data_IF_247349526060
#
_entry.id   IF_247349526060
#
_cell.length_a   1.000
_cell.length_b   1.000
_cell.length_c   1.000
_cell.angle_alpha   90.00
_cell.angle_beta   90.00
_cell.angle_gamma   90.00
#
_symmetry.space_group_name_H-M   'P 1'
#
loop_
_entity.id
_entity.type
_entity.pdbx_description
1 polymer ?
#
# COMPACT_ATOMS: atom_id res chain seq x y z
N UNK A 1 11.79 11.08 -24.23
CA UNK A 1 12.13 9.54 -23.99
C UNK A 1 11.01 9.41 -24.16
N UNK A 2 10.32 7.51 -24.66
CA UNK A 2 9.18 7.07 -24.27
C UNK A 2 9.53 6.20 -23.40
N UNK A 3 8.09 6.40 -22.20
CA UNK A 3 8.06 5.57 -21.33
C UNK A 3 7.04 4.81 -21.38
N UNK A 4 6.87 3.51 -21.56
CA UNK A 4 5.73 2.40 -21.32
C UNK A 4 6.06 1.90 -19.60
N UNK A 5 4.28 2.25 -19.20
CA UNK A 5 4.16 1.98 -17.63
C UNK A 5 3.21 1.09 -17.69
N UNK A 6 3.41 -0.09 -16.87
CA UNK A 6 2.20 -0.79 -16.36
C UNK A 6 1.82 -1.06 -15.07
N UNK A 7 0.28 -1.14 -14.80
CA UNK A 7 -0.17 -0.75 -13.46
C UNK A 7 -1.45 -1.77 -13.54
N UNK A 8 -1.49 -2.24 -12.01
CA UNK A 8 -3.04 -3.14 -12.12
C UNK A 8 -4.03 -3.12 -11.46
N UNK A 9 -3.38 -1.88 -10.30
CA UNK A 9 -4.67 -1.55 -9.78
C UNK A 9 -4.87 0.08 -9.22
N UNK A 10 -5.51 0.48 -8.52
CA UNK A 10 -5.95 1.96 -7.97
C UNK A 10 -4.52 2.41 -7.46
N UNK A 11 -4.06 1.70 -6.59
CA UNK A 11 -2.45 2.40 -5.36
C UNK A 11 -1.62 2.14 -6.79
N UNK A 12 -1.84 1.18 -7.66
CA UNK A 12 -0.90 1.27 -8.96
C UNK A 12 -0.50 2.32 -9.54
N UNK A 13 -1.94 3.08 -10.11
CA UNK A 13 -2.72 4.13 -10.85
C UNK A 13 -1.95 5.61 -9.93
N UNK A 14 -2.40 5.68 -8.80
CA UNK A 14 -2.10 6.91 -8.29
C UNK A 14 -0.19 6.90 -8.00
N UNK A 15 0.43 5.97 -7.32
CA UNK A 15 2.12 6.25 -7.59
C UNK A 15 2.67 6.30 -8.69
N UNK A 16 1.88 5.39 -9.66
CA UNK A 16 2.14 5.58 -11.28
C UNK A 16 2.41 7.45 -11.97
N UNK A 17 0.90 8.17 -11.24
CA UNK A 17 0.68 9.06 -11.36
C UNK A 17 1.66 10.20 -11.19
N UNK A 18 2.20 9.85 -9.89
CA UNK A 18 3.39 10.70 -9.54
C UNK A 18 4.17 10.86 -9.83
N UNK A 19 5.14 9.52 -10.15
CA UNK A 19 6.22 9.26 -10.79
C UNK A 19 6.17 9.95 -12.47
N UNK A 20 5.07 9.96 -13.49
CA UNK A 20 5.09 10.43 -14.69
C UNK A 20 4.34 11.93 -14.09
N UNK A 21 4.61 12.42 -12.96
CA UNK A 21 4.52 13.87 -12.78
C UNK A 21 6.16 14.09 -12.90
N UNK A 22 6.47 13.68 -12.16
CA UNK A 22 7.89 14.31 -12.01
C UNK A 22 8.62 13.74 -12.80
N UNK A 23 8.26 12.48 -13.73
CA UNK A 23 9.69 12.29 -15.04
C UNK A 23 9.41 13.57 -16.12
N UNK A 24 8.09 14.12 -15.95
CA UNK A 24 7.83 15.23 -16.85
C UNK A 24 8.47 16.10 -16.42
N UNK A 25 8.98 16.57 -15.51
CA UNK A 25 10.17 17.63 -14.86
C UNK A 25 11.35 17.42 -15.29
N UNK A 26 12.26 15.98 -15.00
CA UNK A 26 13.13 15.41 -15.28
C UNK A 26 13.56 15.32 -17.60
N UNK A 27 12.32 15.02 -17.70
CA UNK A 27 12.00 15.03 -19.18
C UNK A 27 10.97 15.92 -19.69
N UNK A 28 11.69 16.66 -20.46
CA UNK A 28 10.15 18.32 -20.97
C UNK A 28 9.73 17.20 -22.31
N UNK A 29 10.56 15.95 -22.65
CA UNK A 29 9.94 15.74 -24.07
C UNK A 29 9.42 14.51 -23.94
N UNK A 30 8.82 13.61 -22.33
CA UNK A 30 8.91 12.43 -21.84
C UNK A 30 7.31 12.33 -22.85
N UNK A 31 7.06 11.51 -23.28
CA UNK A 31 6.34 10.51 -24.13
C UNK A 31 5.44 9.29 -23.53
N UNK A 32 4.30 9.13 -22.81
CA UNK A 32 4.07 8.09 -22.02
C UNK A 32 3.07 7.08 -22.75
N UNK A 33 2.77 6.13 -22.67
CA UNK A 33 2.09 4.91 -23.36
C UNK A 33 1.69 3.79 -22.27
N UNK A 34 0.62 3.65 -21.89
CA UNK A 34 0.68 2.90 -20.49
C UNK A 34 -1.02 2.08 -20.27
N UNK A 35 -0.31 0.95 -19.90
CA UNK A 35 -1.27 0.27 -19.03
C UNK A 35 -2.06 0.55 -17.70
N UNK A 36 -2.92 1.16 -17.30
CA UNK A 36 -2.84 2.11 -16.04
C UNK A 36 -4.64 3.11 -15.94
N UNK A 37 -4.64 3.51 -15.49
CA UNK A 37 -6.22 4.65 -14.94
C UNK A 37 -5.79 5.89 -14.90
N UNK A 38 -7.32 6.49 -14.39
CA UNK A 38 -7.52 7.73 -14.75
C UNK A 38 -6.97 8.53 -14.39
N UNK A 39 -6.25 8.61 -13.41
CA UNK A 39 -5.16 9.11 -12.19
C UNK A 39 -3.62 9.38 -13.90
N UNK A 40 -3.40 8.23 -14.10
CA UNK A 40 -2.25 8.35 -15.35
C UNK A 40 -2.38 9.20 -16.38
N UNK A 41 -4.09 9.00 -17.07
CA UNK A 41 -4.82 9.40 -18.16
C UNK A 41 -4.80 11.11 -17.73
N UNK A 42 -5.02 11.44 -16.46
CA UNK A 42 -4.97 13.06 -15.41
C UNK A 42 -3.29 13.79 -16.02
N UNK A 43 -2.85 12.53 -15.72
CA UNK A 43 -1.32 13.54 -16.03
C UNK A 43 -0.82 13.85 -17.81
N UNK A 44 -1.26 12.67 -18.56
CA UNK A 44 -1.30 12.97 -20.09
C UNK A 44 -0.85 11.65 -21.06
N UNK A 45 -0.65 11.24 -21.79
CA UNK A 45 0.34 9.91 -22.60
C UNK A 45 -1.12 9.27 -23.20
N UNK A 46 -0.72 8.22 -23.52
CA UNK A 46 -1.76 7.38 -24.50
C UNK A 46 -2.16 6.10 -23.12
N UNK A 47 -3.69 6.11 -22.81
CA UNK A 47 -3.69 4.83 -21.82
C UNK A 47 -4.00 3.42 -23.15
N UNK A 48 -3.65 2.92 -22.93
CA UNK A 48 -3.97 1.23 -24.13
C UNK A 48 -5.08 0.60 -23.15
N UNK A 49 -4.80 0.29 -21.88
CA UNK A 49 -6.07 -0.19 -21.02
C UNK A 49 -6.20 0.17 -19.94
N UNK A 50 -7.48 0.30 -19.39
CA UNK A 50 -8.05 0.48 -18.00
C UNK A 50 -7.56 -0.74 -17.21
N UNK A 51 -7.05 -0.38 -15.65
CA UNK A 51 -6.60 -1.78 -14.78
C UNK A 51 -7.70 -2.37 -14.14
N UNK A 52 -8.87 -1.59 -14.38
CA UNK A 52 -10.18 -1.88 -13.95
C UNK A 52 -10.62 -3.47 -15.09
N UNK A 53 -9.92 -3.58 -16.14
CA UNK A 53 -10.34 -4.22 -16.99
C UNK A 53 -9.06 -5.57 -16.98
N UNK A 54 -7.84 -5.19 -16.02
CA UNK A 54 -7.10 -5.81 -16.10
C UNK A 54 -6.94 -6.84 -14.90
N UNK A 55 -7.66 -6.71 -13.14
CA UNK A 55 -7.98 -6.37 -12.22
C UNK A 55 -9.03 -8.07 -12.18
N UNK A 56 -8.76 -9.40 -11.92
CA UNK A 56 -8.87 -10.14 -11.75
C UNK A 56 -8.32 -10.90 -10.64
N UNK A 57 -8.57 -10.45 -8.88
CA UNK A 57 -8.27 -10.73 -7.91
C UNK A 57 -8.84 -11.84 -7.36
N UNK A 58 -8.10 -13.43 -6.76
CA UNK A 58 -8.82 -14.57 -6.11
C UNK A 58 -8.55 -15.42 -6.98
N UNK A 59 -8.66 -16.75 -6.92
CA UNK A 59 -8.32 -18.00 -7.53
C UNK A 59 -9.52 -18.42 -8.77
N UNK A 60 -10.90 -18.38 -7.83
CA UNK A 60 -11.85 -18.42 -8.68
C UNK A 60 -12.36 -17.24 -9.75
N UNK A 61 -12.17 -16.11 -9.76
CA UNK A 61 -12.24 -15.01 -11.07
C UNK A 61 -10.82 -15.19 -11.87
N UNK A 62 -9.79 -15.74 -11.30
CA UNK A 62 -8.81 -15.78 -12.25
C UNK A 62 -8.66 -16.89 -13.59
N UNK A 63 -9.53 -18.07 -13.01
CA UNK A 63 -9.84 -19.55 -13.86
C UNK A 63 -11.10 -18.76 -14.54
N UNK A 64 -11.77 -18.09 -14.09
CA UNK A 64 -12.74 -17.57 -14.92
C UNK A 64 -12.71 -16.35 -16.10
N UNK A 65 -11.56 -16.15 -15.96
CA UNK A 65 -11.19 -14.84 -17.06
C UNK A 65 -9.85 -15.28 -17.17
N UNK A 66 -9.04 -16.52 -17.61
CA UNK A 66 -7.63 -16.90 -18.33
C UNK A 66 -7.75 -16.48 -19.68
N UNK A 67 -8.84 -16.50 -20.26
CA UNK A 67 -8.47 -15.78 -21.66
C UNK A 67 -8.85 -14.61 -21.77
N UNK A 68 -9.11 -13.88 -20.82
CA UNK A 68 -9.17 -12.03 -20.75
C UNK A 68 -7.56 -12.02 -20.44
N UNK A 69 -7.44 -12.84 -19.52
CA UNK A 69 -5.60 -12.48 -18.78
C UNK A 69 -4.80 -12.69 -20.13
N UNK A 70 -4.56 -13.57 -20.47
CA UNK A 70 -3.87 -13.94 -21.69
C UNK A 70 -4.02 -12.96 -23.14
N UNK A 71 -5.09 -12.40 -23.74
CA UNK A 71 -5.55 -11.45 -23.85
C UNK A 71 -5.08 -9.95 -23.97
N UNK A 72 -5.38 -9.81 -22.77
CA UNK A 72 -4.54 -8.42 -22.51
C UNK A 72 -2.43 -8.87 -22.39
N UNK A 73 -2.31 -9.81 -21.87
CA UNK A 73 -1.10 -9.56 -21.99
C UNK A 73 -0.59 -9.92 -23.36
N UNK A 74 -1.25 -10.80 -24.62
CA UNK A 74 -0.67 -10.48 -25.73
C UNK A 74 -0.80 -9.16 -26.33
N UNK A 75 -1.99 -8.42 -26.16
CA UNK A 75 -2.44 -6.49 -26.43
C UNK A 75 -0.85 -6.12 -25.98
N UNK A 76 -0.34 -6.06 -24.77
CA UNK A 76 0.25 -5.33 -24.31
C UNK A 76 1.77 -5.57 -25.16
N UNK A 77 2.24 -6.76 -24.70
CA UNK A 77 3.13 -7.41 -25.59
C UNK A 77 3.33 -6.69 -26.77
N UNK A 78 2.47 -6.67 -27.90
CA UNK A 78 2.22 -6.49 -29.18
C UNK A 78 2.42 -4.94 -29.26
N UNK A 79 1.82 -4.24 -28.43
CA UNK A 79 1.43 -2.91 -28.32
C UNK A 79 3.20 -2.27 -27.94
N UNK A 80 3.99 -2.60 -26.60
CA UNK A 80 5.72 -2.58 -26.75
C UNK A 80 5.92 -2.59 -27.25
N UNK A 81 6.13 -3.91 -28.58
CA UNK A 81 7.10 -3.92 -29.39
C UNK A 81 7.10 -2.66 -30.46
N UNK A 82 5.43 -2.53 -30.83
CA UNK A 82 4.74 -1.70 -31.83
C UNK A 82 5.07 -0.38 -31.52
N UNK A 83 5.35 -0.03 -30.27
CA UNK A 83 5.53 1.63 -30.10
C UNK A 83 7.34 1.43 -29.63
N UNK A 84 8.12 0.69 -29.51
CA UNK A 84 9.42 0.96 -28.78
C UNK A 84 9.64 1.97 -28.56
N UNK A 85 9.09 1.84 -26.51
CA UNK A 85 9.59 2.45 -25.58
C UNK A 85 11.47 2.81 -25.30
N UNK A 86 11.64 3.69 -24.97
CA UNK A 86 13.30 3.46 -24.53
C UNK A 86 13.14 3.15 -23.29
N UNK A 87 12.37 2.90 -22.22
CA UNK A 87 12.04 2.23 -21.21
C UNK A 87 11.06 1.16 -20.55
N UNK A 88 10.58 0.73 -20.50
CA UNK A 88 9.62 0.09 -19.69
C UNK A 88 9.48 -0.28 -18.22
N UNK A 89 8.55 0.75 -17.65
CA UNK A 89 8.30 0.95 -16.31
C UNK A 89 7.27 -0.27 -15.72
N UNK A 90 7.46 -1.23 -14.79
CA UNK A 90 6.64 -1.75 -13.83
C UNK A 90 6.33 -1.70 -12.68
N UNK A 91 4.97 -1.28 -12.19
CA UNK A 91 4.55 -0.83 -11.07
C UNK A 91 4.12 -1.51 -9.89
N UNK A 92 4.51 -2.28 -9.54
CA UNK A 92 3.52 -3.35 -8.41
C UNK A 92 3.50 -4.62 -9.23
N UNK A 93 1.74 -5.14 -8.82
CA UNK A 93 1.30 -6.15 -9.84
C UNK A 93 2.25 -7.68 -10.11
N UNK A 94 2.97 -7.53 -9.33
CA UNK A 94 4.05 -9.17 -9.79
C UNK A 94 3.73 -10.19 -10.61
N UNK A 95 2.53 -10.42 -10.30
CA UNK A 95 1.83 -11.76 -11.46
C UNK A 95 1.49 -11.54 -13.01
N UNK A 96 1.54 -10.49 -13.24
CA UNK A 96 1.49 -9.99 -14.99
C UNK A 96 2.62 -9.17 -15.49
N UNK A 97 3.39 -8.09 -14.52
CA UNK A 97 4.32 -7.57 -14.54
C UNK A 97 5.99 -8.16 -14.74
N UNK A 98 5.91 -9.69 -14.44
CA UNK A 98 6.76 -10.40 -14.27
C UNK A 98 7.40 -11.26 -15.67
N UNK A 99 5.90 -11.46 -15.50
CA UNK A 99 5.73 -12.21 -17.47
C UNK A 99 5.80 -10.99 -18.58
N UNK A 100 5.86 -9.70 -18.76
CA UNK A 100 5.73 -9.03 -19.05
C UNK A 100 7.60 -8.64 -19.47
N UNK A 101 8.05 -8.35 -18.18
CA UNK A 101 9.63 -8.19 -17.79
C UNK A 101 10.32 -9.69 -18.81
N UNK A 102 9.62 -10.77 -18.42
CA UNK A 102 10.91 -12.05 -18.97
C UNK A 102 9.89 -11.55 -20.69
N UNK A 103 9.05 -11.58 -21.49
CA UNK A 103 8.86 -11.51 -22.58
C UNK A 103 10.12 -10.38 -22.97
N UNK A 104 9.86 -8.72 -23.03
CA UNK A 104 10.72 -7.73 -23.26
C UNK A 104 12.23 -8.09 -23.09
N UNK A 105 12.83 -8.74 -21.77
CA UNK A 105 13.66 -8.57 -21.61
C UNK A 105 14.28 -10.46 -22.50
N UNK A 106 13.94 -10.85 -23.02
CA UNK A 106 13.84 -12.21 -24.04
C UNK A 106 13.61 -12.03 -25.33
N UNK A 107 13.35 -10.82 -25.88
CA UNK A 107 12.59 -10.36 -27.50
C UNK A 107 13.20 -9.08 -27.87
N UNK A 108 13.53 -7.80 -26.93
CA UNK A 108 13.81 -6.66 -27.35
C UNK A 108 15.16 -6.10 -26.68
N UNK A 109 15.55 -5.24 -26.76
CA UNK A 109 16.61 -4.25 -26.26
C UNK A 109 15.93 -3.32 -24.70
N UNK A 110 14.98 -3.22 -25.09
CA UNK A 110 14.16 -2.37 -24.39
C UNK A 110 14.98 -2.43 -22.70
N UNK A 111 14.95 -1.88 -21.80
CA UNK A 111 15.60 -1.93 -20.58
C UNK A 111 14.38 -2.22 -19.72
N UNK A 112 14.34 -2.14 -18.77
CA UNK A 112 12.74 -3.07 -17.89
C UNK A 112 13.46 -2.30 -16.11
N UNK A 113 13.03 -1.47 -16.02
CA UNK A 113 12.78 -1.00 -14.61
C UNK A 113 11.22 -1.68 -13.48
N UNK A 114 11.90 -1.67 -12.59
CA UNK A 114 10.95 -1.88 -11.70
C UNK A 114 10.32 -0.78 -10.83
N UNK A 115 9.52 -0.16 -10.87
CA UNK A 115 8.82 0.84 -9.28
C UNK A 115 8.02 -0.25 -8.22
N UNK A 116 8.19 0.27 -7.06
CA UNK A 116 7.57 -0.28 -5.98
C UNK A 116 7.79 -2.08 -6.14
N UNK A 117 8.92 -2.06 -5.49
CA UNK A 117 9.38 -3.82 -5.48
C UNK A 117 7.81 -4.87 -4.95
N UNK A 118 8.37 -5.79 -5.70
CA UNK A 118 7.20 -6.97 -5.51
C UNK A 118 7.92 -7.43 -3.76
N UNK A 119 6.54 -7.89 -3.16
CA UNK A 119 7.23 -8.13 -2.04
C UNK A 119 7.42 -9.85 -1.76
N UNK A 120 8.67 -10.07 -2.72
CA UNK A 120 8.68 -11.49 -2.10
C UNK A 120 9.89 -11.69 -1.39
N UNK A 121 9.95 -11.07 -0.26
CA UNK A 121 10.24 -11.12 0.32
C UNK A 121 9.27 -11.33 1.98
N UNK A 122 7.98 -11.07 1.58
CA UNK A 122 6.77 -11.78 2.85
C UNK A 122 6.70 -13.32 2.61
N UNK A 123 6.53 -13.32 0.87
CA UNK A 123 6.30 -14.61 0.35
C UNK A 123 7.05 -14.73 -0.76
N UNK A 124 6.59 -16.48 -1.62
CA UNK A 124 7.32 -16.22 -3.18
C UNK A 124 9.11 -15.82 -3.58
N UNK A 125 9.83 -15.87 -2.35
CA UNK A 125 10.91 -15.39 -2.53
C UNK A 125 11.71 -16.09 -3.77
N UNK A 126 10.91 -17.68 -3.99
CA UNK A 126 12.02 -17.64 -5.58
C UNK A 126 11.71 -16.70 -6.67
N UNK A 127 10.98 -15.72 -6.78
CA UNK A 127 10.87 -15.13 -7.64
C UNK A 127 11.92 -13.98 -7.64
N UNK A 128 13.03 -14.30 -6.99
CA UNK A 128 14.04 -13.39 -7.21
C UNK A 128 15.29 -14.05 -8.36
N UNK A 129 14.93 -14.77 -8.59
CA UNK A 129 15.78 -15.24 -10.08
C UNK A 129 15.18 -14.95 -10.99
N UNK A 130 14.06 -14.55 -11.14
CA UNK A 130 13.36 -13.94 -12.00
C UNK A 130 13.66 -12.63 -12.43
N UNK A 131 13.34 -11.99 -11.44
CA UNK A 131 13.59 -10.51 -11.17
C UNK A 131 15.33 -10.40 -11.70
N UNK A 132 16.29 -11.46 -11.00
CA UNK A 132 17.75 -11.03 -11.39
C UNK A 132 17.85 -11.02 -12.91
N UNK A 133 17.27 -11.86 -13.47
CA UNK A 133 16.77 -12.44 -15.12
C UNK A 133 16.92 -11.14 -16.09
N UNK A 134 14.98 -10.69 -15.51
CA UNK A 134 14.66 -10.39 -16.34
C UNK A 134 14.03 -8.72 -16.20
N UNK A 135 14.63 -8.23 -15.03
CA UNK A 135 14.35 -7.02 -14.53
C UNK A 135 15.97 -6.00 -14.83
N UNK A 136 16.25 -5.04 -15.21
CA UNK A 136 17.73 -4.37 -15.02
C UNK A 136 17.52 -3.37 -14.40
N UNK A 137 16.49 -2.58 -13.84
CA UNK A 137 16.60 -1.60 -12.32
C UNK A 137 15.49 -1.82 -11.75
N UNK A 138 15.52 -2.31 -10.22
CA UNK A 138 14.48 -2.30 -9.29
C UNK A 138 14.64 -0.58 -7.95
N UNK A 139 13.46 -0.50 -8.24
CA UNK A 139 13.38 0.99 -7.29
C UNK A 139 12.73 0.33 -5.81
N UNK A 140 12.79 0.42 -4.96
CA UNK A 140 12.15 0.59 -3.89
C UNK A 140 11.46 1.09 -2.87
N UNK A 141 10.60 1.08 -2.44
CA UNK A 141 9.99 2.59 -1.22
C UNK A 141 9.87 1.52 0.15
N UNK A 142 10.70 0.69 0.41
CA UNK A 142 10.54 0.39 1.92
C UNK A 142 12.04 0.18 2.19
N UNK A 143 12.41 0.64 3.95
CA UNK A 143 14.22 0.63 3.38
C UNK A 143 14.65 -0.58 3.95
N UNK A 144 14.21 -1.41 4.44
CA UNK A 144 14.37 -2.98 4.56
C UNK A 144 14.93 -4.14 3.42
N UNK A 145 13.78 -3.59 2.28
CA UNK A 145 14.46 -4.12 0.80
C UNK A 145 15.96 -4.04 0.75
N UNK A 146 16.35 -3.20 0.93
CA UNK A 146 17.78 -2.77 0.67
C UNK A 146 18.78 -4.29 1.24
N UNK A 147 18.71 -4.39 2.53
CA UNK A 147 18.87 -5.67 3.49
C UNK A 147 18.69 -6.77 2.20
N UNK A 148 17.26 -6.83 2.05
CA UNK A 148 16.89 -8.09 1.75
C UNK A 148 17.39 -8.61 -0.32
N UNK A 149 17.52 -7.62 -0.45
CA UNK A 149 18.13 -7.49 -1.98
C UNK A 149 19.12 -7.64 -2.10
N UNK A 150 19.99 -6.45 -1.59
CA UNK A 150 21.62 -6.20 -2.02
C UNK A 150 22.14 -7.51 -0.73
N UNK A 151 21.78 -7.11 0.32
CA UNK A 151 22.67 -7.90 1.73
C UNK A 151 22.43 -9.61 1.32
N UNK A 152 20.80 -10.07 1.21
CA UNK A 152 20.33 -11.25 0.54
C UNK A 152 20.91 -12.37 -0.28
N UNK A 153 20.88 -11.57 -1.25
CA UNK A 153 20.55 -11.72 -2.68
C UNK A 153 21.80 -10.84 -3.30
N UNK A 154 22.59 -10.65 -3.46
CA UNK A 154 23.45 -9.47 -3.81
C UNK A 154 22.87 -8.87 -5.29
N UNK A 155 21.88 -8.23 -5.45
CA UNK A 155 21.21 -7.73 -5.99
C UNK A 155 20.98 -6.14 -5.99
N UNK A 156 21.51 -5.17 -6.70
CA UNK A 156 21.92 -3.85 -6.45
C UNK A 156 20.16 -3.67 -6.27
N UNK A 157 19.79 -2.77 -6.10
CA UNK A 157 18.47 -1.83 -5.96
C UNK A 157 18.41 -0.08 -5.43
N UNK A 158 17.39 0.79 -6.14
CA UNK A 158 17.58 1.82 -5.65
C UNK A 158 16.38 2.17 -4.52
N UNK A 159 16.89 2.37 -3.14
CA UNK A 159 16.00 2.93 -2.75
C UNK A 159 15.63 4.58 -2.23
N UNK A 160 14.42 4.49 -2.57
CA UNK A 160 14.13 6.20 -3.92
C UNK A 160 13.16 6.55 -2.62
N UNK A 161 12.86 6.20 -1.08
CA UNK A 161 12.22 7.05 -0.01
C UNK A 161 10.23 6.72 -0.20
N UNK A 162 9.62 6.62 0.18
CA UNK A 162 7.83 5.76 0.06
C UNK A 162 6.95 7.03 0.08
N UNK A 163 6.44 6.10 -0.88
CA UNK A 163 5.18 7.66 -1.62
C UNK A 163 3.94 7.72 -0.53
N UNK A 164 3.84 7.40 0.64
CA UNK A 164 2.92 7.43 1.80
C UNK A 164 3.50 8.71 2.39
N UNK A 165 5.05 8.91 2.17
CA UNK A 165 5.39 10.15 3.21
C UNK A 165 4.59 11.50 2.22
N UNK A 166 4.85 10.93 1.07
CA UNK A 166 4.55 12.46 0.17
C UNK A 166 3.45 12.74 0.49
N UNK A 167 2.29 11.67 0.05
CA UNK A 167 1.13 11.87 0.18
C UNK A 167 0.48 12.59 2.09
N UNK A 168 1.16 11.94 3.19
CA UNK A 168 0.93 12.33 4.15
C UNK A 168 1.59 13.66 4.86
N UNK A 169 2.57 14.42 3.77
CA UNK A 169 3.35 15.81 3.75
C UNK A 169 2.46 16.93 3.41
N UNK A 170 2.06 16.31 2.39
CA UNK A 170 1.44 16.96 1.50
C UNK A 170 -0.20 17.70 1.65
N UNK A 171 -0.56 16.41 2.29
CA UNK A 171 -1.68 16.39 3.12
C UNK A 171 -1.98 17.16 4.45
N UNK A 172 -0.77 17.13 5.22
CA UNK A 172 -0.50 18.12 6.45
C UNK A 172 -0.07 19.62 6.12
N UNK A 173 0.69 19.48 5.39
CA UNK A 173 0.91 20.90 4.57
C UNK A 173 -0.68 21.57 4.23
N UNK A 174 -1.17 20.98 3.32
CA UNK A 174 -3.10 21.59 2.90
C UNK A 174 -3.98 21.66 3.47
N UNK A 175 -4.07 20.66 4.62
CA UNK A 175 -4.97 20.94 5.47
C UNK A 175 -4.97 21.55 6.87
N UNK A 176 -6.13 22.52 6.82
CA UNK A 176 -6.38 23.18 7.86
C UNK A 176 -7.74 23.04 8.89
N UNK A 177 -8.08 22.22 8.56
CA UNK A 177 -9.48 21.74 9.05
C UNK A 177 -9.32 21.16 10.66
N UNK A 178 -10.21 21.63 11.43
CA UNK A 178 -9.97 21.58 13.41
C UNK A 178 -10.91 20.08 13.18
N UNK A 179 -11.00 20.04 14.33
CA UNK A 179 -11.55 18.65 15.09
C UNK A 179 -13.01 18.83 14.90
N UNK A 180 -13.53 20.45 15.24
CA UNK A 180 -14.64 21.17 15.29
C UNK A 180 -15.08 21.40 13.92
N UNK A 181 -14.34 21.43 12.80
CA UNK A 181 -15.08 21.57 11.54
C UNK A 181 -15.00 20.50 11.30
N UNK A 182 -14.65 18.85 11.22
CA UNK A 182 -14.33 17.35 10.90
C UNK A 182 -15.25 16.93 11.82
N UNK A 183 -15.81 16.94 13.02
CA UNK A 183 -17.25 17.03 13.45
C UNK A 183 -18.34 17.40 12.69
N UNK A 184 -18.46 18.60 12.80
CA UNK A 184 -19.73 19.16 11.88
C UNK A 184 -19.68 18.97 10.75
N UNK A 185 -18.67 18.70 9.70
CA UNK A 185 -18.89 18.33 8.98
C UNK A 185 -19.40 16.43 8.00
N UNK A 186 -19.10 16.04 9.48
CA UNK A 186 -19.83 14.09 9.18
C UNK A 186 -20.66 14.36 10.26
N UNK A 187 -21.30 15.00 10.67
CA UNK A 187 -22.60 14.99 11.99
C UNK A 187 -21.61 13.67 12.93
N UNK A 188 -20.79 14.41 13.91
CA UNK A 188 -19.85 13.73 14.34
C UNK A 188 -20.54 14.60 16.33
N UNK A 189 -20.39 13.75 17.17
CA UNK A 189 -20.18 14.53 18.20
C UNK A 189 -18.71 15.14 18.77
N UNK A 190 -18.97 15.96 20.11
CA UNK A 190 -17.18 16.22 20.47
C UNK A 190 -16.31 15.36 21.32
N UNK A 191 -16.86 14.15 21.14
CA UNK A 191 -16.22 12.90 21.99
C UNK A 191 -15.04 12.74 20.84
N UNK A 192 -13.90 12.78 21.74
CA UNK A 192 -12.79 11.78 21.04
C UNK A 192 -13.19 10.66 19.91
N UNK A 193 -12.26 10.71 19.23
CA UNK A 193 -12.27 9.87 18.30
C UNK A 193 -11.41 8.37 18.02
N UNK A 194 -12.12 7.01 17.93
CA UNK A 194 -11.16 6.24 17.76
C UNK A 194 -11.67 5.58 16.30
N UNK A 195 -10.67 5.61 15.63
CA UNK A 195 -10.54 5.58 13.94
C UNK A 195 -10.89 3.84 13.96
N UNK A 196 -11.65 3.32 13.25
CA UNK A 196 -11.62 1.95 12.55
C UNK A 196 -11.45 1.82 11.02
N UNK A 197 -10.31 1.04 11.07
CA UNK A 197 -9.21 1.12 9.55
C UNK A 197 -9.64 -0.35 8.79
N UNK A 198 -10.59 -0.85 8.69
CA UNK A 198 -11.11 -2.48 8.91
C UNK A 198 -10.53 -3.47 7.51
N UNK A 199 -9.78 -2.62 6.77
CA UNK A 199 -9.23 -3.42 5.54
C UNK A 199 -9.64 -2.70 4.16
N UNK A 200 -9.71 -2.85 3.09
CA UNK A 200 -9.97 -2.44 1.84
C UNK A 200 -10.22 -3.49 1.03
N UNK A 201 -10.51 -4.72 1.00
CA UNK A 201 -11.30 -6.11 0.83
C UNK A 201 -12.30 -6.64 1.56
N UNK A 202 -13.17 -6.98 0.99
CA UNK A 202 -14.60 -7.57 1.06
C UNK A 202 -14.27 -8.97 2.45
N UNK A 203 -13.02 -9.46 2.18
CA UNK A 203 -12.64 -10.15 3.36
C UNK A 203 -12.17 -10.10 4.40
N UNK A 204 -11.22 -8.87 4.76
CA UNK A 204 -10.58 -8.16 5.78
C UNK A 204 -11.57 -7.52 6.08
N UNK A 205 -12.71 -6.92 5.43
CA UNK A 205 -13.68 -5.99 6.27
C UNK A 205 -15.07 -7.31 7.34
N UNK A 206 -15.22 -8.10 6.41
CA UNK A 206 -15.92 -8.95 6.79
C UNK A 206 -15.00 -9.78 8.61
N UNK A 207 -13.80 -9.94 8.30
CA UNK A 207 -13.48 -11.12 9.03
C UNK A 207 -12.71 -10.38 10.54
N UNK A 208 -12.47 -8.95 9.88
CA UNK A 208 -11.62 -7.73 11.25
C UNK A 208 -12.83 -7.17 12.16
N UNK A 209 -13.94 -6.00 11.06
CA UNK A 209 -14.88 -5.37 11.46
C UNK A 209 -15.36 -5.53 12.68
N UNK A 210 -16.45 -6.75 12.64
CA UNK A 210 -17.11 -7.31 13.82
C UNK A 210 -16.34 -7.18 15.46
N UNK A 211 -15.22 -7.82 15.53
CA UNK A 211 -14.05 -7.57 16.91
C UNK A 211 -13.86 -6.59 16.90
N UNK A 212 -13.03 -5.71 15.89
CA UNK A 212 -12.78 -4.05 16.18
C UNK A 212 -13.97 -3.28 16.84
N UNK A 213 -15.13 -3.66 16.43
CA UNK A 213 -15.99 -2.86 16.97
C UNK A 213 -16.78 -3.47 18.37
N UNK A 214 -16.81 -4.68 18.43
CA UNK A 214 -17.09 -5.34 19.61
C UNK A 214 -16.08 -4.86 20.67
N UNK A 215 -14.95 -4.34 20.53
CA UNK A 215 -13.74 -3.94 21.68
C UNK A 215 -14.11 -2.55 21.40
N UNK A 216 -13.90 -2.11 20.70
CA UNK A 216 -14.41 -0.38 20.56
C UNK A 216 -15.08 0.39 21.16
N UNK A 217 -16.43 -0.57 21.41
CA UNK A 217 -17.67 -0.55 21.78
C UNK A 217 -18.06 -0.08 23.29
N UNK A 218 -16.66 -0.88 24.12
CA UNK A 218 -16.32 -1.19 25.19
C UNK A 218 -15.89 0.43 26.03
N UNK A 219 -15.53 1.49 25.21
CA UNK A 219 -14.86 2.79 25.97
C UNK A 219 -16.27 3.66 25.48
N UNK A 220 -17.54 4.10 25.85
CA UNK A 220 -18.60 4.92 25.55
C UNK A 220 -18.04 6.45 25.57
N UNK A 221 -16.84 6.49 26.17
CA UNK A 221 -16.76 8.17 25.95
C UNK A 221 -15.73 8.51 24.69
N UNK A 222 -15.62 7.64 24.10
CA UNK A 222 -15.12 8.34 22.63
C UNK A 222 -16.23 7.43 21.45
N UNK A 223 -16.48 8.00 20.31
CA UNK A 223 -16.84 7.64 19.14
C UNK A 223 -16.32 6.78 18.20
N UNK A 224 -16.94 6.32 18.02
CA UNK A 224 -16.09 5.16 16.97
C UNK A 224 -16.78 5.77 15.16
N UNK A 225 -15.60 5.95 14.65
CA UNK A 225 -15.52 6.14 13.37
C UNK A 225 -14.87 5.71 12.13
N UNK A 226 -15.44 4.41 11.16
CA UNK A 226 -15.33 3.44 10.41
C UNK A 226 -14.99 4.62 8.66
N UNK A 227 -13.55 4.49 8.49
CA UNK A 227 -13.34 4.67 7.25
C UNK A 227 -13.35 3.78 6.65
N UNK A 228 -14.96 4.04 5.76
CA UNK A 228 -14.93 2.95 4.58
C UNK A 228 -14.06 3.08 3.40
N UNK A 229 -13.87 2.06 2.84
CA UNK A 229 -12.73 1.59 1.67
C UNK A 229 -13.55 2.05 0.13
N UNK A 230 -12.38 2.45 -0.26
CA UNK A 230 -13.03 3.14 -1.62
C UNK A 230 -13.61 1.79 -2.36
N UNK A 231 -14.84 1.89 -3.69
CA UNK A 231 -15.28 0.81 -3.95
C UNK A 231 -16.36 -0.27 -3.17
N UNK A 232 -16.21 0.12 -1.86
CA UNK A 232 -17.45 -0.74 -0.88
C UNK A 232 -18.71 0.45 -0.65
N UNK A 233 -19.60 -0.07 -0.19
CA UNK A 233 -20.97 0.54 -0.46
C UNK A 233 -21.35 0.34 1.15
N UNK A 234 -21.49 1.46 1.90
CA UNK A 234 -22.67 1.54 2.85
C UNK A 234 -23.23 0.32 3.39
N UNK A 235 -24.29 -0.17 2.61
CA UNK A 235 -24.69 -1.51 2.65
C UNK A 235 -23.95 -2.83 2.87
N UNK A 236 -22.85 -2.58 2.61
CA UNK A 236 -21.83 -3.63 2.89
C UNK A 236 -21.41 -4.02 4.41
N UNK A 237 -21.11 -2.78 4.73
CA UNK A 237 -20.41 -1.93 6.27
C UNK A 237 -21.95 -2.64 7.25
N UNK A 238 -23.00 -2.55 6.96
CA UNK A 238 -24.10 -2.28 7.75
C UNK A 238 -24.08 -3.78 8.24
N UNK A 239 -23.82 -4.79 7.35
CA UNK A 239 -24.26 -6.52 7.47
C UNK A 239 -23.36 -6.75 8.93
N UNK A 240 -22.17 -5.58 9.38
CA UNK A 240 -20.77 -6.05 10.14
C UNK A 240 -21.09 -5.12 11.44
N UNK A 241 -22.08 -4.76 11.44
CA UNK A 241 -21.74 -3.86 12.47
C UNK A 241 -22.81 -4.17 13.65
N UNK A 242 -23.82 -4.87 13.35
CA UNK A 242 -23.89 -5.70 14.72
C UNK A 242 -24.69 -5.07 15.64
N UNK A 243 -25.43 -3.25 15.43
CA UNK A 243 -26.38 -2.64 16.15
C UNK A 243 -25.03 -1.48 17.28
N UNK A 244 -23.93 -2.31 16.55
CA UNK A 244 -22.66 -0.94 17.45
C UNK A 244 -22.95 0.53 16.86
N UNK A 245 -23.09 1.79 17.66
CA UNK A 245 -23.41 3.28 17.16
C UNK A 245 -21.95 3.67 16.79
N UNK A 246 -21.92 3.15 15.45
CA UNK A 246 -20.10 3.75 14.29
C UNK A 246 -20.74 4.52 13.08
N UNK A 247 -20.60 5.82 13.10
CA UNK A 247 -20.21 6.30 12.12
C UNK A 247 -19.53 5.87 10.68
N UNK A 248 -19.63 5.73 9.81
CA UNK A 248 -19.12 5.06 8.55
C UNK A 248 -18.66 6.29 7.57
N UNK A 249 -17.60 7.16 7.11
CA UNK A 249 -17.46 7.85 6.55
C UNK A 249 -16.06 7.37 4.84
N UNK A 250 -16.82 7.87 3.96
CA UNK A 250 -16.01 7.42 2.80
C UNK A 250 -15.09 8.49 2.29
N UNK A 251 -14.02 7.95 1.64
CA UNK A 251 -13.11 8.97 1.14
C UNK A 251 -12.42 10.30 1.97
N UNK A 252 -12.38 9.78 3.42
CA UNK A 252 -12.10 11.20 4.69
C UNK A 252 -10.53 10.27 5.19
N UNK A 253 -10.04 9.07 4.61
CA UNK A 253 -9.23 8.55 5.99
C UNK A 253 -8.35 9.31 6.70
N UNK A 254 -7.55 10.37 5.80
CA UNK A 254 -6.26 11.45 6.43
C UNK A 254 -7.41 12.60 7.21
N UNK A 255 -8.14 12.96 6.80
CA UNK A 255 -9.06 13.35 7.54
C UNK A 255 -9.48 13.06 9.49
N UNK A 256 -9.89 11.49 8.97
CA UNK A 256 -10.50 10.80 10.75
C UNK A 256 -9.11 10.86 10.87
N UNK A 257 -7.37 10.23 10.33
CA UNK A 257 -6.22 9.87 10.99
C UNK A 257 -6.13 11.20 11.81
N UNK A 258 -5.84 12.41 10.86
CA UNK A 258 -5.56 13.99 12.27
C UNK A 258 -6.27 14.06 13.13
N UNK A 259 -7.62 13.56 13.18
CA UNK A 259 -8.41 13.60 14.43
C UNK A 259 -8.73 12.64 15.35
N UNK A 260 -8.34 11.84 15.02
CA UNK A 260 -8.14 10.55 15.95
C UNK A 260 -7.72 10.31 16.87
N UNK A 261 -7.59 10.01 18.46
CA UNK A 261 -6.89 9.35 19.39
C UNK A 261 -6.80 8.05 19.51
N UNK A 262 -7.39 7.33 19.07
CA UNK A 262 -6.66 6.07 18.61
C UNK A 262 -7.08 5.42 17.25
N UNK A 263 -6.35 4.71 16.98
CA UNK A 263 -6.86 3.76 15.66
C UNK A 263 -6.83 1.85 16.03
N UNK A 264 -7.94 1.13 15.35
CA UNK A 264 -7.75 0.12 15.01
C UNK A 264 -7.51 -0.36 13.81
N UNK A 265 -6.66 -1.11 13.18
CA UNK A 265 -6.02 -0.62 12.05
C UNK A 265 -5.53 -2.12 11.24
N UNK A 266 -6.46 -2.76 10.31
CA UNK A 266 -5.74 -4.01 9.94
C UNK A 266 -4.52 -4.04 8.87
N UNK A 267 -3.78 -5.02 8.83
CA UNK A 267 -2.54 -5.24 8.23
C UNK A 267 -2.59 -4.43 6.65
N UNK A 268 -1.79 -3.29 6.43
CA UNK A 268 -1.49 -3.05 5.61
C UNK A 268 -0.90 -1.63 5.35
N UNK A 269 -1.05 -1.08 4.60
CA UNK A 269 -0.60 0.46 4.01
C UNK A 269 -1.13 1.52 5.59
N UNK A 270 -2.38 0.74 5.35
CA UNK A 270 -3.18 2.32 6.65
C UNK A 270 -2.32 1.92 7.94
N UNK A 271 -1.21 0.90 8.75
CA UNK A 271 -0.50 0.99 9.50
C UNK A 271 0.51 2.07 9.23
N UNK A 272 0.58 2.32 8.22
CA UNK A 272 1.98 3.23 8.03
C UNK A 272 1.33 4.81 7.93
N UNK A 273 0.61 4.84 7.28
CA UNK A 273 -0.53 5.96 7.30
C UNK A 273 -0.76 6.13 8.77
N UNK A 274 -1.06 5.54 9.37
CA UNK A 274 -1.80 5.73 10.98
C UNK A 274 -0.67 6.44 11.45
N UNK A 275 0.70 5.57 11.52
CA UNK A 275 1.88 6.10 12.35
C UNK A 275 2.58 7.14 11.89
N UNK A 276 2.30 8.09 10.70
CA UNK A 276 2.41 9.18 10.09
C UNK A 276 2.01 10.42 10.73
N UNK A 277 0.59 9.95 10.77
CA UNK A 277 -0.61 11.01 11.43
C UNK A 277 0.12 11.00 12.84
N UNK A 278 0.86 10.11 13.60
CA UNK A 278 0.78 10.47 14.54
C UNK A 278 -0.24 9.23 15.71
N UNK A 279 -0.93 8.57 14.98
CA UNK A 279 -1.89 8.26 15.36
C UNK A 279 -1.91 6.74 16.39
N UNK A 280 -1.70 6.96 18.21
CA UNK A 280 -1.53 5.51 18.30
C UNK A 280 -2.32 4.24 17.89
N UNK A 281 -2.28 3.14 17.94
CA UNK A 281 -2.50 1.72 17.04
C UNK A 281 -2.27 0.21 17.49
N UNK A 282 -3.44 -0.16 17.28
CA UNK A 282 -2.94 -1.96 17.30
C UNK A 282 -3.93 -2.70 16.17
N UNK A 283 -2.75 -2.90 15.74
CA UNK A 283 -3.07 -4.06 14.46
C UNK A 283 -3.73 -4.82 14.28
N UNK A 284 -5.06 -5.15 13.65
CA UNK A 284 -5.87 -6.48 13.78
C UNK A 284 -5.32 -6.99 12.30
N UNK A 285 -5.43 -8.36 12.77
CA UNK A 285 -5.28 -9.09 11.56
C UNK A 285 -6.37 -10.45 12.09
N UNK A 286 -7.66 -10.61 11.42
CA UNK A 286 -8.23 -12.01 11.30
C UNK A 286 -7.90 -12.63 10.08
N UNK A 287 -7.89 -14.42 10.20
CA UNK A 287 -7.37 -15.23 9.14
C UNK A 287 -8.26 -16.20 9.39
N UNK A 288 -9.59 -16.44 8.27
CA UNK A 288 -10.53 -17.57 8.22
C UNK A 288 -10.03 -18.93 8.77
N UNK A 289 -8.82 -18.96 8.44
CA UNK A 289 -8.49 -20.32 8.37
C UNK A 289 -7.24 -20.46 9.84
N UNK A 290 -7.76 -20.38 10.54
CA UNK A 290 -7.08 -20.28 12.42
C UNK A 290 -6.26 -20.72 12.35
N UNK A 291 -6.23 -22.33 12.64
CA UNK A 291 -4.79 -23.34 13.20
C UNK A 291 -4.49 -23.62 12.06
N UNK A 292 -4.03 -23.92 10.97
CA UNK A 292 -3.43 -24.62 9.80
C UNK A 292 -3.02 -23.69 9.40
N UNK A 293 -3.36 -22.75 9.27
CA UNK A 293 -2.54 -21.15 8.95
C UNK A 293 -2.01 -20.82 9.57
N UNK A 294 -1.78 -20.85 11.35
CA UNK A 294 -1.21 -19.92 12.33
C UNK A 294 0.55 -21.26 11.95
N UNK A 295 -0.25 -22.50 12.26
CA UNK A 295 1.30 -23.59 11.55
C UNK A 295 1.69 -23.03 10.28
N UNK A 296 1.10 -23.11 9.10
CA UNK A 296 1.79 -22.79 8.09
C UNK A 296 2.29 -21.72 7.58
N UNK A 297 1.87 -20.75 8.59
CA UNK A 297 2.40 -19.36 8.81
C UNK A 297 3.87 -19.18 9.23
N UNK A 298 4.08 -20.00 10.63
CA UNK A 298 5.21 -20.22 11.12
C UNK A 298 5.99 -20.87 10.04
N UNK A 299 5.89 -21.28 8.99
CA UNK A 299 6.77 -22.00 7.91
C UNK A 299 7.17 -21.35 6.69
N UNK A 300 5.69 -20.83 6.01
CA UNK A 300 5.69 -20.69 4.89
C UNK A 300 5.86 -18.61 4.87
N UNK A 301 5.50 -17.46 6.07
CA UNK A 301 5.78 -16.04 6.18
C UNK A 301 7.31 -16.21 6.70
N UNK A 302 8.27 -15.82 6.03
CA UNK A 302 9.74 -15.66 7.02
C UNK A 302 9.68 -14.59 7.59
N UNK A 303 8.75 -13.48 7.63
CA UNK A 303 8.73 -12.43 8.39
C UNK A 303 8.14 -12.04 10.04
N UNK A 304 9.07 -11.55 10.68
CA UNK A 304 9.00 -11.54 12.02
C UNK A 304 7.47 -10.59 12.69
N UNK A 305 7.13 -9.80 11.74
CA UNK A 305 6.16 -8.74 12.03
C UNK A 305 5.54 -8.63 10.52
N UNK A 306 3.76 -8.24 10.63
CA UNK A 306 3.14 -8.25 9.64
C UNK A 306 2.87 -6.54 9.42
N UNK A 307 2.95 -6.01 10.00
CA UNK A 307 2.79 -4.23 10.25
C UNK A 307 4.16 -3.30 9.38
N UNK A 308 3.85 -3.09 8.23
CA UNK A 308 4.91 -1.79 7.89
C UNK A 308 5.33 -1.26 8.73
N UNK A 309 4.95 -0.38 9.83
CA UNK A 309 5.46 0.00 11.20
C UNK A 309 6.61 -0.76 11.66
N UNK A 310 6.05 -1.87 12.02
CA UNK A 310 6.95 -2.70 13.02
C UNK A 310 8.29 -3.09 11.80
N UNK A 311 7.80 -3.79 10.56
CA UNK A 311 8.90 -4.32 9.70
C UNK A 311 10.09 -2.73 8.79
N UNK A 312 9.65 -1.56 9.04
CA UNK A 312 10.28 -0.56 8.84
C UNK A 312 11.23 -0.25 9.89
N UNK A 313 10.25 -0.36 11.19
CA UNK A 313 11.37 0.32 12.53
C UNK A 313 12.35 -1.46 12.66
N UNK A 314 12.29 -2.34 12.52
CA UNK A 314 12.77 -4.08 12.52
C UNK A 314 12.77 -4.18 13.81
N UNK A 315 11.23 -3.70 15.17
CA UNK A 315 11.10 -3.78 16.50
C UNK A 315 9.82 -3.98 16.34
N UNK A 316 9.33 -3.97 17.42
CA UNK A 316 7.64 -3.82 18.04
C UNK A 316 7.52 -2.68 18.35
N UNK A 317 6.56 -1.73 17.56
CA UNK A 317 6.73 -0.53 17.66
C UNK A 317 4.94 -0.33 18.47
N UNK A 318 4.25 -1.13 17.43
CA UNK A 318 2.56 -1.18 17.67
C UNK A 318 2.74 -3.06 18.02
N UNK A 319 1.41 -3.08 18.66
CA UNK A 319 1.42 -4.68 18.86
C UNK A 319 0.50 -5.40 17.69
N UNK A 320 0.80 -6.00 17.45
CA UNK A 320 0.14 -6.66 16.43
C UNK A 320 -0.65 -8.25 17.08
N UNK A 321 -1.84 -8.12 16.51
CA UNK A 321 -3.01 -8.74 16.68
C UNK A 321 -3.49 -9.75 15.85
N UNK A 322 -3.00 -10.80 15.75
CA UNK A 322 -2.81 -11.98 14.22
C UNK A 322 -3.81 -13.22 15.01
N UNK A 323 -4.47 -13.42 14.16
CA UNK A 323 -5.37 -14.69 14.46
C UNK A 323 -5.81 -15.29 15.84
N UNK A 324 -4.91 -16.08 16.19
CA UNK A 324 -5.57 -16.78 17.38
C UNK A 324 -5.31 -15.27 18.45
N UNK A 325 -4.61 -14.61 18.33
CA UNK A 325 -4.23 -13.36 19.00
C UNK A 325 -5.68 -12.76 18.81
N UNK A 326 -6.07 -12.53 17.87
CA UNK A 326 -7.12 -11.53 17.52
C UNK A 326 -8.85 -11.80 18.07
N UNK A 327 -8.69 -11.26 19.32
CA UNK A 327 -9.38 -12.13 20.16
C UNK A 327 -10.30 -10.06 20.67
N UNK A 328 -11.62 -10.40 20.81
CA UNK A 328 -12.46 -8.94 21.35
C UNK A 328 -11.40 -8.51 22.68
N UNK A 329 -10.82 -9.40 23.80
CA UNK A 329 -10.55 -9.32 24.70
C UNK A 329 -8.93 -8.45 24.47
N UNK A 330 -8.58 -9.05 23.34
CA UNK A 330 -6.86 -8.91 23.52
C UNK A 330 -6.71 -7.32 22.55
N UNK A 331 -7.93 -6.92 21.84
CA UNK A 331 -8.47 -5.54 20.95
C UNK A 331 -8.27 -4.76 22.19
N UNK A 332 -9.69 -5.10 23.16
CA UNK A 332 -10.12 -4.24 24.15
C UNK A 332 -8.71 -4.01 25.45
N UNK A 333 -7.75 -4.94 25.40
CA UNK A 333 -6.93 -4.45 26.36
C UNK A 333 -5.49 -3.70 25.43
N UNK A 334 -5.44 -3.70 24.38
CA UNK A 334 -4.63 -2.99 23.56
C UNK A 334 -5.15 -1.76 23.61
N UNK A 335 -6.35 -1.73 23.02
CA UNK A 335 -6.91 -0.29 22.97
C UNK A 335 -7.12 0.47 24.36
N UNK A 336 -7.22 -0.13 25.73
CA UNK A 336 -7.00 -0.04 27.01
C UNK A 336 -6.02 0.97 27.56
N UNK A 337 -4.72 -0.09 27.13
CA UNK A 337 -3.10 0.46 27.32
C UNK A 337 -3.09 1.67 26.14
N UNK A 338 -3.31 1.41 25.10
CA UNK A 338 -3.53 2.75 24.24
C UNK A 338 -4.15 3.95 24.52
N UNK A 339 -5.28 4.20 25.03
CA UNK A 339 -5.61 5.14 25.49
C UNK A 339 -5.55 5.75 26.89
N UNK A 340 -5.21 4.93 27.99
CA UNK A 340 -5.30 5.33 29.32
C UNK A 340 -3.27 5.25 29.96
N UNK A 341 -2.57 4.42 29.07
CA UNK A 341 -1.20 4.27 29.61
C UNK A 341 -0.49 5.08 29.02
N UNK A 342 -0.17 6.67 29.78
CA UNK A 342 0.56 7.63 28.91
C UNK A 342 1.78 7.30 28.65
N UNK A 343 2.67 6.21 29.39
CA UNK A 343 3.91 6.06 29.09
C UNK A 343 3.89 4.72 28.09
N UNK A 344 3.34 4.25 27.87
CA UNK A 344 3.72 2.60 26.62
C UNK A 344 2.94 4.00 25.62
N UNK A 345 2.18 4.84 25.76
CA UNK A 345 1.59 5.64 24.23
C UNK A 345 2.93 6.23 24.22
N UNK A 346 3.50 7.05 24.72
CA UNK A 346 4.78 7.67 24.75
C UNK A 346 5.90 7.12 23.78
N UNK A 347 5.93 5.81 24.33
CA UNK A 347 6.87 4.59 23.87
C UNK A 347 6.45 4.52 21.97
N UNK A 348 5.06 4.10 21.99
CA UNK A 348 4.53 3.64 20.45
C UNK A 348 4.97 5.27 19.44
N UNK A 349 4.97 6.33 20.31
CA UNK A 349 4.54 7.87 19.42
C UNK A 349 6.22 8.03 19.05
N UNK A 350 7.02 7.71 20.25
CA UNK A 350 8.74 7.49 20.07
C UNK A 350 9.56 6.40 18.75
N UNK A 351 8.48 5.55 19.19
CA UNK A 351 8.84 4.54 17.84
C UNK A 351 7.98 4.90 16.64
N UNK A 352 7.44 5.45 16.21
CA UNK A 352 6.78 6.03 14.81
C UNK A 352 8.08 6.93 14.66
N UNK A 353 8.75 8.10 15.26
CA UNK A 353 9.72 8.72 14.87
C UNK A 353 10.60 8.69 14.31
N UNK A 354 11.18 7.34 14.95
CA UNK A 354 12.21 6.19 14.73
C UNK A 354 11.79 5.43 13.07
N UNK A 355 10.61 5.13 13.12
CA UNK A 355 10.28 4.45 11.50
C UNK A 355 10.16 5.53 11.07
N UNK A 356 9.41 6.85 10.84
CA UNK A 356 9.57 7.64 9.95
C UNK A 356 11.14 8.40 10.05
N UNK A 357 12.57 8.16 10.15
CA UNK A 357 13.50 8.21 10.22
C UNK A 357 14.13 7.16 9.59
N UNK A 358 13.51 5.83 9.37
CA UNK A 358 14.08 5.01 9.13
C UNK A 358 13.57 5.02 7.01
N UNK A 359 12.81 5.69 6.81
CA UNK A 359 11.74 6.12 5.97
C UNK A 359 12.23 7.32 4.99
N UNK A 360 13.16 8.36 5.88
CA UNK A 360 13.68 9.32 5.20
C UNK A 360 12.62 10.57 4.71
N UNK A 361 12.93 11.62 3.64
CA UNK A 361 12.02 12.97 3.71
C UNK A 361 11.58 12.26 2.24
N UNK A 362 10.07 13.82 2.03
CA UNK A 362 9.07 13.26 1.35
C UNK A 362 9.96 13.53 -0.14
N UNK A 363 9.63 13.35 -1.11
CA UNK A 363 10.37 13.27 -2.32
C UNK A 363 10.69 11.91 -3.38
N UNK A 364 9.69 11.06 -2.86
CA UNK A 364 10.23 9.22 -3.55
C UNK A 364 9.97 9.79 -4.87
N UNK A 365 8.95 9.95 -5.91
CA UNK A 365 8.58 10.05 -6.66
C UNK A 365 9.82 10.76 -8.24
N UNK A 366 9.90 12.19 -6.86
CA UNK A 366 11.20 12.66 -7.87
C UNK A 366 12.33 12.40 -7.58
N UNK A 367 12.41 11.26 -6.59
CA UNK A 367 14.15 10.45 -6.95
C UNK A 367 14.02 9.39 -7.28
N UNK A 368 12.75 8.65 -7.22
CA UNK A 368 13.19 7.73 -8.79
C UNK A 368 12.84 8.17 -9.96
N UNK A 369 12.37 9.50 -10.52
CA UNK A 369 12.37 9.77 -12.10
C UNK A 369 13.78 10.30 -12.48
N UNK A 370 14.19 11.09 -11.29
CA UNK A 370 15.78 11.37 -11.40
C UNK A 370 16.89 10.50 -11.58
N UNK A 371 16.47 9.68 -10.91
CA UNK A 371 17.21 8.31 -11.11
C UNK A 371 17.38 7.47 -12.20
N UNK A 372 15.94 7.06 -12.95
CA UNK A 372 15.11 6.59 -13.64
C UNK A 372 16.22 7.44 -14.75
N UNK A 373 15.79 8.87 -15.06
CA UNK A 373 16.36 9.41 -16.20
C UNK A 373 18.12 9.32 -16.24
N UNK A 374 18.64 9.66 -15.18
CA UNK A 374 19.76 8.95 -15.47
C UNK A 374 20.55 7.84 -15.84
N UNK A 375 19.66 6.92 -15.37
CA UNK A 375 20.24 5.80 -16.08
C UNK A 375 20.15 5.37 -17.30
N UNK A 376 18.63 6.49 -17.58
CA UNK A 376 18.43 5.79 -19.54
C UNK A 376 19.77 6.66 -19.65
N UNK A 377 19.85 8.03 -19.83
CA UNK A 377 21.10 8.85 -20.26
C UNK A 377 22.18 8.15 -20.39
N UNK A 378 23.07 7.64 -19.45
CA UNK A 378 23.96 6.58 -19.04
C UNK A 378 24.09 5.62 -19.95
N UNK A 379 23.22 4.99 -20.44
CA UNK A 379 23.07 4.00 -21.84
C UNK A 379 23.05 4.25 -23.09
N UNK A 380 22.72 5.42 -23.40
CA UNK A 380 22.94 6.08 -24.75
C UNK A 380 23.96 6.39 -24.73
N UNK A 381 25.04 6.94 -23.82
CA UNK A 381 26.30 7.63 -23.79
C UNK A 381 27.42 5.83 -24.50
#
# INVERSE_FOLDING_TARGET
>A
MKYYLIVGEASGDLHASHLMAALKEEDSQAEFRFFGGDLMAAVGGVMVKHYKELAYMGFIPVLLHLRTIFANMKRCKEDIVAWQPDVLILVDYPGFNLDIAKFVHANTRIPVFYYISPKIWAWKEYRIKNIKRDVDELFSILPFEVEFFEGKHGYPIHYVGNPTVDEVTAFLASSSETFDDFVRANGLSAKPVIALLAGSRKQEIKDNLPDMLRAAASFPDYQLVLAGAPGMSPEYYKRYVGGVDVKIIFNKTFPLLRQAEAALVTSGTATLETALFRVPQAVCYHTPIGKVIAFLKRHILKVKYISLVNLIANREVVKELVADTMTVEQVRSELNRILYDKEYRRQMLEGYEYMASCLGEAGAPKHAAREMVALLRRREE
#
